data_IF_304096967083
#
_entry.id   IF_304096967083
#
_cell.length_a   1.000
_cell.length_b   1.000
_cell.length_c   1.000
_cell.angle_alpha   90.00
_cell.angle_beta   90.00
_cell.angle_gamma   90.00
#
_symmetry.space_group_name_H-M   'P 1'
#
loop_
_entity.id
_entity.type
_entity.pdbx_description
1 polymer ?
#
# COMPACT_ATOMS: atom_id res chain seq x y z
N UNK A 1 -0.30 49.29 -23.34
CA UNK A 1 -1.05 47.85 -23.50
C UNK A 1 0.34 47.00 -23.54
N UNK A 2 -0.27 45.88 -22.68
CA UNK A 2 1.39 44.92 -22.32
C UNK A 2 0.63 43.52 -23.30
N UNK A 3 1.50 43.34 -24.06
CA UNK A 3 0.95 41.87 -24.97
C UNK A 3 0.95 40.97 -24.09
N UNK A 4 -0.14 40.33 -24.31
CA UNK A 4 -0.17 38.42 -23.52
C UNK A 4 0.14 38.03 -24.83
N UNK A 5 1.56 37.37 -25.12
CA UNK A 5 2.07 36.36 -25.52
C UNK A 5 1.27 35.07 -25.26
N UNK A 6 0.31 35.03 -26.48
CA UNK A 6 -0.43 33.53 -26.93
C UNK A 6 0.55 32.31 -26.15
N UNK A 7 0.69 31.99 -25.24
CA UNK A 7 1.18 30.57 -24.79
C UNK A 7 0.65 29.12 -25.77
N UNK A 8 0.75 29.39 -26.75
CA UNK A 8 0.12 27.86 -27.72
C UNK A 8 1.18 27.08 -27.50
N UNK A 9 1.55 26.48 -26.81
CA UNK A 9 1.78 24.51 -26.83
C UNK A 9 0.81 23.77 -25.97
N UNK A 10 -0.04 23.13 -26.42
CA UNK A 10 -0.53 22.07 -25.92
C UNK A 10 0.69 20.66 -25.87
N UNK A 11 1.53 20.97 -24.38
CA UNK A 11 1.86 19.99 -24.81
C UNK A 11 0.97 18.77 -24.17
N UNK A 12 0.46 17.97 -25.24
CA UNK A 12 -0.16 16.32 -24.68
C UNK A 12 1.08 15.61 -23.71
N UNK A 13 0.70 15.59 -22.65
CA UNK A 13 1.20 14.72 -22.13
C UNK A 13 0.85 13.31 -22.60
N UNK A 14 1.49 12.56 -23.73
CA UNK A 14 1.43 10.96 -23.97
C UNK A 14 1.92 10.14 -22.73
N UNK A 15 1.22 8.68 -22.70
CA UNK A 15 1.62 7.85 -22.14
C UNK A 15 3.08 7.39 -22.38
N UNK A 16 3.87 7.05 -21.55
CA UNK A 16 4.82 6.52 -21.54
C UNK A 16 5.13 4.82 -20.95
N UNK A 17 6.31 3.96 -21.20
CA UNK A 17 6.33 2.73 -20.61
C UNK A 17 6.92 2.75 -20.09
N UNK A 18 6.25 2.41 -18.52
CA UNK A 18 7.09 1.85 -17.39
C UNK A 18 7.30 0.25 -16.93
N UNK A 19 8.32 0.29 -15.88
CA UNK A 19 8.59 -0.98 -16.03
C UNK A 19 9.10 -1.27 -14.65
N UNK A 20 8.09 -2.15 -13.61
CA UNK A 20 8.72 -2.55 -12.37
C UNK A 20 8.38 -4.22 -11.95
N UNK A 21 8.85 -4.53 -10.84
CA UNK A 21 8.74 -5.75 -10.01
C UNK A 21 7.37 -5.34 -9.25
N UNK A 22 6.18 -6.39 -9.10
CA UNK A 22 5.34 -6.35 -8.41
C UNK A 22 5.27 -7.82 -7.89
N UNK A 23 5.57 -8.44 -6.24
CA UNK A 23 5.64 -9.23 -5.89
C UNK A 23 6.35 -10.48 -6.63
N UNK A 24 7.35 -9.85 -6.74
CA UNK A 24 8.28 -10.66 -7.81
C UNK A 24 8.02 -11.23 -9.17
N UNK A 25 6.93 -10.52 -9.64
CA UNK A 25 7.24 -10.68 -11.38
C UNK A 25 7.13 -8.91 -12.25
N UNK A 26 7.99 -8.81 -13.08
CA UNK A 26 7.97 -7.78 -13.55
C UNK A 26 6.64 -7.43 -14.65
N UNK A 27 6.41 -6.02 -14.43
CA UNK A 27 5.51 -5.93 -15.09
C UNK A 27 6.20 -4.48 -15.66
N UNK A 28 5.49 -4.45 -17.23
CA UNK A 28 5.52 -3.27 -18.49
C UNK A 28 4.31 -2.71 -18.59
N UNK A 29 3.93 -1.19 -18.31
CA UNK A 29 3.16 -1.00 -18.64
C UNK A 29 2.99 0.20 -19.67
N UNK A 30 1.84 0.97 -20.21
CA UNK A 30 2.01 2.00 -20.58
C UNK A 30 0.85 3.26 -20.16
N UNK A 31 1.30 4.04 -19.55
CA UNK A 31 0.23 5.07 -18.71
C UNK A 31 0.98 6.54 -18.81
N UNK A 32 0.23 7.20 -18.14
CA UNK A 32 0.10 8.68 -17.83
C UNK A 32 1.51 8.71 -16.59
N UNK A 33 2.65 9.40 -17.02
CA UNK A 33 3.89 9.70 -15.83
C UNK A 33 3.25 10.20 -14.16
N UNK A 34 1.86 10.60 -14.40
CA UNK A 34 1.24 11.28 -13.47
C UNK A 34 0.36 10.61 -12.68
N UNK A 35 -0.21 9.52 -13.71
CA UNK A 35 -1.57 8.08 -13.51
C UNK A 35 -0.39 8.01 -11.48
N UNK A 36 -1.73 8.02 -11.14
CA UNK A 36 -1.64 7.07 -9.44
C UNK A 36 -0.95 5.75 -9.84
N UNK A 37 -0.15 5.19 -8.96
CA UNK A 37 0.18 3.62 -8.63
C UNK A 37 -0.97 2.82 -7.97
N UNK A 38 -1.67 3.46 -7.51
CA UNK A 38 -2.72 2.71 -7.20
C UNK A 38 -3.69 2.11 -7.91
N UNK A 39 -3.90 2.98 -9.16
CA UNK A 39 -4.97 2.84 -10.04
C UNK A 39 -4.74 1.84 -10.85
N UNK A 40 -3.08 1.75 -11.36
CA UNK A 40 -2.10 1.07 -12.21
C UNK A 40 -2.21 -0.62 -11.32
N UNK A 41 -2.25 -0.59 -9.73
CA UNK A 41 -2.16 -2.04 -9.65
C UNK A 41 -3.34 -2.25 -9.73
N UNK A 42 -4.42 -1.54 -9.42
CA UNK A 42 -5.86 -2.05 -9.38
C UNK A 42 -6.72 -2.15 -10.41
N UNK A 43 -6.60 -1.50 -11.75
CA UNK A 43 -7.11 -1.29 -12.63
C UNK A 43 -6.38 -2.35 -14.04
N UNK A 44 -5.08 -1.81 -14.04
CA UNK A 44 -3.96 -2.91 -14.90
C UNK A 44 -3.48 -4.15 -14.54
N UNK A 45 -3.54 -4.06 -13.21
CA UNK A 45 -2.38 -5.41 -12.55
C UNK A 45 -3.73 -6.18 -12.01
N UNK A 46 -4.70 -6.38 -12.10
CA UNK A 46 -5.80 -6.40 -11.32
C UNK A 46 -5.65 -6.91 -9.67
N UNK A 47 -4.77 -6.10 -9.16
CA UNK A 47 -4.17 -6.55 -7.65
C UNK A 47 -5.51 -5.66 -6.50
N UNK A 48 -6.24 -6.07 -6.33
CA UNK A 48 -7.48 -5.26 -6.02
C UNK A 48 -7.73 -5.21 -4.61
N UNK A 49 -6.33 -6.27 -4.24
CA UNK A 49 -6.05 -6.15 -2.47
C UNK A 49 -5.98 -4.76 -1.85
N UNK A 50 -5.08 -3.96 -2.26
CA UNK A 50 -4.60 -3.02 -2.29
C UNK A 50 -5.93 -1.94 -2.73
N UNK A 51 -6.45 -1.44 -1.48
CA UNK A 51 -7.85 -0.65 -1.09
C UNK A 51 -7.80 1.17 -1.49
N UNK A 52 -8.27 1.53 -1.69
CA UNK A 52 -8.98 3.14 -1.75
C UNK A 52 -9.73 3.30 -0.86
N UNK A 53 -9.66 4.35 0.24
CA UNK A 53 -10.45 4.84 0.94
C UNK A 53 -11.00 6.54 0.89
N UNK A 54 -9.72 7.07 0.98
CA UNK A 54 -9.59 8.44 0.90
C UNK A 54 -9.15 9.46 -0.37
N UNK A 55 -8.41 8.51 -1.25
CA UNK A 55 -7.62 8.85 -2.53
C UNK A 55 -6.61 10.46 -2.44
N UNK A 56 -6.14 10.56 -0.84
CA UNK A 56 -5.42 11.77 -1.03
C UNK A 56 -4.43 11.65 0.34
N UNK A 57 -4.20 10.15 0.63
CA UNK A 57 -2.53 10.05 1.39
C UNK A 57 -3.13 9.84 3.36
N UNK A 58 -4.73 10.13 3.52
CA UNK A 58 -4.57 10.46 5.35
C UNK A 58 -5.17 8.96 5.57
N UNK A 59 -5.43 8.04 4.84
CA UNK A 59 -6.30 7.04 5.54
C UNK A 59 -5.80 5.45 5.96
N UNK A 60 -3.87 5.35 4.77
CA UNK A 60 -3.55 4.38 4.73
C UNK A 60 -3.69 3.07 4.26
N UNK A 61 -5.63 2.93 3.70
CA UNK A 61 -6.26 1.76 2.99
C UNK A 61 -5.37 1.45 1.75
N UNK A 62 -4.30 2.38 1.32
CA UNK A 62 -3.85 2.13 -0.28
C UNK A 62 -1.95 1.59 -0.07
N UNK A 63 -1.99 1.33 1.20
CA UNK A 63 -0.47 1.10 1.73
C UNK A 63 -0.01 0.01 1.03
N UNK A 64 1.47 0.08 0.57
CA UNK A 64 2.05 -0.67 -0.28
C UNK A 64 3.55 -0.59 0.12
N UNK A 65 4.39 -1.43 -0.18
CA UNK A 65 5.49 -1.15 0.16
C UNK A 65 6.22 -1.04 -1.17
N UNK A 66 7.30 -0.13 -1.25
CA UNK A 66 8.58 0.06 -2.47
C UNK A 66 9.95 0.43 -1.97
N UNK A 67 10.79 -0.83 -2.33
CA UNK A 67 11.81 -0.80 -1.95
C UNK A 67 12.13 -1.10 -0.91
N UNK A 68 11.33 -1.77 0.14
CA UNK A 68 11.30 -1.56 1.23
C UNK A 68 10.89 -0.67 2.19
N UNK A 69 10.06 0.46 1.77
CA UNK A 69 9.33 1.68 2.70
C UNK A 69 7.89 1.63 2.34
N UNK A 70 7.42 1.37 3.41
CA UNK A 70 5.80 1.76 3.19
C UNK A 70 5.64 3.19 2.48
N UNK A 71 4.18 3.32 1.39
CA UNK A 71 4.07 4.85 1.06
C UNK A 71 2.47 4.27 0.71
N UNK A 72 1.88 5.76 0.35
CA UNK A 72 0.44 5.39 0.13
C UNK A 72 0.02 5.58 -1.48
N UNK A 73 0.02 4.73 -2.01
CA UNK A 73 -0.15 4.34 -3.48
C UNK A 73 -0.97 5.14 -4.00
N UNK A 74 -1.78 5.64 -3.55
CA UNK A 74 -3.00 7.10 -4.07
C UNK A 74 -1.81 8.32 -4.06
N UNK A 75 -0.56 8.74 -3.54
CA UNK A 75 0.31 9.70 -3.85
C UNK A 75 1.05 9.33 -4.50
N UNK A 76 1.68 8.52 -4.87
CA UNK A 76 2.55 7.84 -5.89
C UNK A 76 2.56 8.07 -7.34
N UNK A 77 2.82 8.96 -7.82
CA UNK A 77 2.92 8.52 -9.56
C UNK A 77 3.57 7.85 -10.20
N UNK A 78 3.10 6.67 -11.30
CA UNK A 78 3.59 5.71 -11.91
C UNK A 78 5.06 6.13 -12.30
N UNK A 79 5.00 6.97 -12.60
CA UNK A 79 6.93 7.60 -13.14
C UNK A 79 7.58 7.69 -12.21
N UNK A 80 7.36 7.37 -10.47
CA UNK A 80 8.25 7.63 -9.45
C UNK A 80 8.59 5.69 -8.67
N UNK A 81 7.59 5.17 -9.42
CA UNK A 81 7.66 3.53 -9.28
C UNK A 81 8.51 2.86 -10.08
N UNK A 82 8.96 3.63 -11.46
CA UNK A 82 9.74 3.03 -12.42
C UNK A 82 10.69 2.60 -12.21
N UNK A 83 11.23 1.27 -12.19
CA UNK A 83 12.71 0.54 -11.88
C UNK A 83 12.58 0.14 -10.46
N UNK A 84 11.64 0.22 -9.65
CA UNK A 84 11.23 0.09 -8.81
C UNK A 84 10.61 -1.41 -8.18
N UNK A 85 11.19 -2.03 -7.14
CA UNK A 85 10.16 -3.29 -6.05
C UNK A 85 9.25 -3.17 -5.55
N UNK A 86 8.03 -3.18 -5.82
CA UNK A 86 6.70 -3.51 -5.11
C UNK A 86 5.94 -4.23 -4.56
N UNK A 87 5.75 -4.33 -3.33
CA UNK A 87 5.36 -5.59 -2.50
C UNK A 87 3.90 -4.69 -2.15
N UNK A 88 2.68 -5.63 -2.52
CA UNK A 88 1.38 -5.60 -2.14
C UNK A 88 0.79 -6.65 -1.39
N UNK A 89 -0.86 -6.63 -1.11
CA UNK A 89 -1.08 -7.43 0.24
C UNK A 89 -0.56 -9.02 -0.58
N UNK A 90 -1.26 -8.86 -1.70
CA UNK A 90 -1.26 -10.03 -2.46
C UNK A 90 0.71 -11.29 -2.45
N UNK A 91 1.08 -10.53 -2.23
CA UNK A 91 2.72 -10.58 -2.38
C UNK A 91 3.41 -11.13 -0.59
N UNK A 92 1.96 -10.77 0.27
CA UNK A 92 3.02 -11.10 1.80
C UNK A 92 2.67 -12.38 2.23
N UNK A 93 1.62 -13.51 1.55
CA UNK A 93 1.38 -14.48 1.86
C UNK A 93 2.60 -15.78 0.85
N UNK A 94 3.26 -16.45 1.76
CA UNK A 94 4.33 -17.61 1.15
C UNK A 94 3.71 -18.72 0.50
N UNK A 95 4.18 -19.03 -0.66
CA UNK A 95 3.29 -20.48 -0.59
C UNK A 95 2.44 -20.92 -0.78
N UNK A 96 1.44 -20.15 -0.82
CA UNK A 96 -0.54 -20.15 -0.65
C UNK A 96 -0.95 -20.05 0.57
N UNK A 97 0.32 -19.99 2.02
CA UNK A 97 -0.14 -19.75 3.39
C UNK A 97 -0.24 -18.77 3.60
N UNK A 98 -1.16 -18.14 4.62
CA UNK A 98 -1.19 -17.06 5.13
C UNK A 98 0.35 -16.94 6.04
N UNK A 99 0.66 -15.96 6.40
CA UNK A 99 2.11 -15.77 7.50
C UNK A 99 1.34 -15.21 8.68
N UNK A 100 1.90 -15.44 10.08
CA UNK A 100 1.48 -15.62 10.86
C UNK A 100 0.34 -13.85 11.67
N UNK A 101 0.60 -12.70 10.80
CA UNK A 101 -0.28 -11.52 11.24
C UNK A 101 -1.17 -11.97 10.05
N UNK A 102 -1.61 -12.59 8.92
CA UNK A 102 -2.73 -13.06 8.35
C UNK A 102 -3.67 -13.59 9.33
N UNK A 103 -2.98 -15.10 9.58
CA UNK A 103 -3.86 -15.64 10.41
C UNK A 103 -4.36 -15.51 11.59
N UNK A 104 -3.64 -14.37 12.49
CA UNK A 104 -3.89 -13.36 13.60
C UNK A 104 -4.97 -12.52 13.35
N UNK A 105 -5.25 -12.01 12.37
CA UNK A 105 -5.94 -10.94 11.83
C UNK A 105 -7.65 -11.71 12.00
N UNK A 106 -7.06 -13.41 11.01
CA UNK A 106 -8.39 -13.69 11.27
C UNK A 106 -8.66 -14.79 12.66
N UNK A 107 -7.97 -14.76 13.02
CA UNK A 107 -8.23 -15.60 14.43
C UNK A 107 -8.62 -14.43 16.06
N UNK A 108 -8.55 -13.66 15.49
CA UNK A 108 -8.66 -12.28 16.74
C UNK A 108 -9.61 -11.30 16.15
N UNK A 109 -9.94 -11.63 15.07
CA UNK A 109 -10.91 -10.34 14.67
C UNK A 109 -10.31 -9.32 14.29
N UNK A 110 -9.03 -9.17 13.52
CA UNK A 110 -8.64 -7.47 13.29
C UNK A 110 -9.41 -7.37 12.17
N UNK A 111 -9.98 -7.57 11.54
CA UNK A 111 -10.77 -7.64 10.02
C UNK A 111 -12.11 -7.29 10.51
N UNK A 112 -12.88 -6.21 9.92
CA UNK A 112 -14.14 -6.33 9.76
C UNK A 112 -14.77 -6.31 8.23
N UNK A 113 -14.90 -5.00 7.67
CA UNK A 113 -15.55 -4.16 6.38
C UNK A 113 -14.25 -4.68 5.64
N UNK A 114 -13.09 -4.84 6.05
CA UNK A 114 -11.49 -5.19 5.47
C UNK A 114 -10.91 -4.14 4.02
N UNK A 115 -11.50 -2.69 4.73
CA UNK A 115 -11.21 -1.63 3.46
C UNK A 115 -9.43 -1.55 3.62
N UNK A 116 -9.39 -1.17 5.49
CA UNK A 116 -8.06 -1.21 5.87
C UNK A 116 -7.05 -2.46 6.06
N UNK A 117 -7.55 -3.52 6.23
CA UNK A 117 -7.21 -4.33 6.71
C UNK A 117 -5.63 -4.65 5.36
N UNK A 118 -5.85 -4.49 4.43
CA UNK A 118 -4.72 -5.06 3.53
C UNK A 118 -3.45 -4.06 3.49
N UNK A 119 -3.40 -2.90 4.17
CA UNK A 119 -2.93 -1.69 4.68
C UNK A 119 -2.15 -1.66 5.93
N UNK A 120 -3.41 -1.92 6.67
CA UNK A 120 -2.76 -2.62 8.33
C UNK A 120 -1.95 -3.72 8.73
N UNK A 121 -2.23 -4.88 7.30
CA UNK A 121 -1.23 -5.95 7.29
C UNK A 121 -0.06 -5.88 6.69
N UNK A 122 0.71 -5.08 6.13
CA UNK A 122 1.64 -4.74 5.48
C UNK A 122 2.05 -3.50 6.55
N UNK A 123 1.72 -2.62 7.00
CA UNK A 123 2.34 -2.11 8.14
C UNK A 123 2.69 -2.69 9.35
N UNK A 124 1.67 -4.03 9.80
CA UNK A 124 2.77 -4.60 10.83
C UNK A 124 3.35 -5.70 10.33
N UNK A 125 3.36 -5.90 9.04
CA UNK A 125 4.83 -6.98 8.70
C UNK A 125 5.74 -6.19 8.62
N UNK A 126 5.87 -4.79 7.93
CA UNK A 126 6.74 -4.11 8.10
C UNK A 126 7.34 -3.72 9.09
N UNK A 127 6.61 -3.38 10.70
CA UNK A 127 7.20 -3.13 11.61
C UNK A 127 7.61 -4.45 12.40
N UNK A 128 7.05 -5.61 11.88
CA UNK A 128 7.60 -6.90 12.38
C UNK A 128 8.94 -7.58 11.82
N UNK A 129 9.03 -6.86 10.57
CA UNK A 129 10.47 -6.93 9.86
C UNK A 129 12.07 -6.23 10.57
N UNK A 130 11.30 -4.61 11.17
CA UNK A 130 12.23 -3.64 11.43
C UNK A 130 12.66 -3.92 13.22
N UNK A 131 11.58 -4.60 13.84
CA UNK A 131 11.69 -4.95 15.27
C UNK A 131 10.58 -5.91 15.32
N UNK A 132 10.97 -7.27 15.79
CA UNK A 132 10.65 -8.69 15.95
C UNK A 132 9.33 -8.49 17.46
N UNK A 133 10.23 -7.88 18.15
CA UNK A 133 9.48 -7.81 19.35
C UNK A 133 9.29 -6.18 20.00
N UNK A 134 8.16 -5.83 19.38
CA UNK A 134 7.24 -4.17 19.62
C UNK A 134 6.85 -4.35 20.84
N UNK A 135 6.89 -3.25 21.21
CA UNK A 135 6.04 -2.76 22.48
C UNK A 135 4.98 -2.83 22.22
N UNK A 136 4.17 -2.34 22.72
CA UNK A 136 2.57 -2.12 22.92
C UNK A 136 2.26 -0.49 22.16
N UNK A 137 3.60 0.16 22.30
CA UNK A 137 3.64 1.67 22.14
C UNK A 137 4.15 1.51 20.18
N UNK A 138 5.09 0.43 20.28
CA UNK A 138 5.46 -0.11 19.12
C UNK A 138 4.64 -0.04 18.04
N UNK A 139 3.49 -0.91 18.38
CA UNK A 139 2.93 -1.13 17.08
C UNK A 139 1.40 -0.38 16.97
N UNK A 140 1.18 0.55 18.24
CA UNK A 140 0.34 1.68 18.16
C UNK A 140 1.02 3.08 17.09
N UNK A 141 2.18 3.12 17.10
CA UNK A 141 3.07 3.73 16.18
C UNK A 141 3.41 3.67 15.20
N UNK A 142 3.75 2.29 14.65
CA UNK A 142 3.88 1.14 13.52
C UNK A 142 2.70 1.50 12.65
N UNK A 143 1.32 1.33 13.32
CA UNK A 143 0.04 1.59 12.94
C UNK A 143 -0.64 2.77 12.28
N UNK A 144 0.01 3.88 13.15
CA UNK A 144 -0.66 4.98 12.94
C UNK A 144 -1.13 5.70 11.78
N UNK A 145 -0.24 5.13 10.81
CA UNK A 145 -0.57 5.88 9.26
C UNK A 145 -2.17 5.31 8.77
N UNK A 146 -2.62 4.04 9.56
CA UNK A 146 -3.21 3.35 8.96
C UNK A 146 -4.73 3.61 9.80
N UNK A 147 -6.26 4.09 8.97
CA UNK A 147 -6.94 4.52 9.76
C UNK A 147 -8.20 3.20 9.44
N UNK A 148 -8.35 2.52 10.90
CA UNK A 148 -9.97 1.92 10.70
C UNK A 148 -10.69 2.47 11.05
N UNK A 149 -12.36 1.97 10.68
CA UNK A 149 -13.18 3.00 11.28
C UNK A 149 -14.31 1.73 11.97
N UNK A 150 -14.09 0.88 12.34
CA UNK A 150 -15.17 -0.22 12.40
C UNK A 150 -14.35 -0.81 13.65
N UNK A 151 -12.93 -1.08 13.98
CA UNK A 151 -12.72 -2.41 15.01
C UNK A 151 -12.64 -1.20 16.45
N UNK A 152 -12.51 -0.32 16.42
CA UNK A 152 -12.20 0.30 17.13
C UNK A 152 -10.39 0.75 17.89
N UNK A 153 -9.45 -0.04 16.92
CA UNK A 153 -8.36 -0.46 17.01
C UNK A 153 -8.05 -1.79 17.58
N UNK A 154 -8.53 -2.13 19.17
CA UNK A 154 -8.35 -3.17 19.59
C UNK A 154 -7.81 -4.55 19.05
N UNK A 155 -8.67 -5.38 18.21
CA UNK A 155 -8.46 -6.43 17.66
C UNK A 155 -7.28 -6.21 16.91
N UNK A 156 -7.32 -5.17 16.35
CA UNK A 156 -5.89 -5.08 15.52
C UNK A 156 -4.92 -5.39 15.93
N UNK A 157 -5.06 -4.62 17.03
CA UNK A 157 -3.47 -4.36 18.02
C UNK A 157 -3.25 -5.75 18.53
N UNK A 158 -4.44 -6.24 18.94
CA UNK A 158 -4.07 -7.59 19.64
C UNK A 158 -3.72 -8.69 18.71
N UNK A 159 -4.14 -8.63 17.25
CA UNK A 159 -3.85 -9.24 16.40
C UNK A 159 -2.32 -9.23 16.19
N UNK A 160 -1.82 -8.11 16.02
CA UNK A 160 -0.45 -8.15 15.67
C UNK A 160 0.64 -8.68 16.87
N UNK A 161 0.26 -8.29 18.05
CA UNK A 161 0.61 -9.14 19.89
C UNK A 161 0.57 -10.61 19.34
N UNK A 162 -0.28 -11.12 18.76
CA UNK A 162 -0.55 -12.46 19.07
C UNK A 162 0.33 -12.76 18.28
N UNK A 163 0.33 -12.51 16.78
CA UNK A 163 1.61 -12.84 15.55
C UNK A 163 2.77 -12.84 15.89
N UNK A 164 3.68 -11.82 17.21
CA UNK A 164 4.83 -11.88 17.47
C UNK A 164 5.23 -13.46 18.54
N UNK A 165 3.90 -14.27 18.92
CA UNK A 165 4.06 -14.98 19.64
C UNK A 165 4.25 -16.32 18.84
N UNK A 166 3.85 -16.22 17.88
CA UNK A 166 4.12 -17.63 17.02
C UNK A 166 5.37 -17.97 16.42
#
# INVERSE_FOLDING_TARGET
MVFFRSISSKTMVSKQTFTFNVNGQQHTIESFPIARLLDVLREELRLTGTKEGCGEGECGACTVQIDGQIVNSCLVPVAQAHGTTIKTIEGVAKDDRLIAVQQAFIDFGGAQCGICTPGMILAAVDLLERNPQPTEIDIRNGLAGNLCRCTGYMKIFESVVRACQQ
#
